data_IF_687963428762
#
_entry.id   IF_687963428762
#
_cell.length_a   1.000
_cell.length_b   1.000
_cell.length_c   1.000
_cell.angle_alpha   90.00
_cell.angle_beta   90.00
_cell.angle_gamma   90.00
#
_symmetry.space_group_name_H-M   'P 1'
#
loop_
_entity.id
_entity.type
_entity.pdbx_description
1 polymer ?
#
# COMPACT_ATOMS: atom_id res chain seq x y z
N UNK A 1 2.90 0.85 19.60
CA UNK A 1 2.25 0.88 18.15
C UNK A 1 2.80 2.11 17.02
N UNK A 2 2.60 1.69 16.06
CA UNK A 2 3.13 2.97 14.81
C UNK A 2 2.20 3.19 13.98
N UNK A 3 1.70 4.33 13.59
CA UNK A 3 0.97 4.58 12.88
C UNK A 3 1.17 4.83 11.19
N UNK A 4 1.11 3.90 10.43
CA UNK A 4 0.95 4.23 9.05
C UNK A 4 0.21 4.71 8.13
N UNK A 5 0.36 5.67 7.27
CA UNK A 5 -0.19 6.45 6.03
C UNK A 5 -0.05 6.08 4.95
N UNK A 6 -1.31 5.22 4.14
CA UNK A 6 -0.72 4.89 2.83
C UNK A 6 -1.71 5.75 1.52
N UNK A 7 -0.81 6.26 1.06
CA UNK A 7 -1.16 6.93 -0.07
C UNK A 7 -1.53 6.84 -1.62
N UNK A 8 -2.17 5.87 -1.72
CA UNK A 8 -2.52 5.09 -3.09
C UNK A 8 -2.60 5.71 -4.40
N UNK A 9 -2.01 6.22 -5.40
CA UNK A 9 -2.11 6.30 -6.83
C UNK A 9 -3.08 5.36 -7.84
N UNK A 10 -4.37 5.34 -8.07
CA UNK A 10 -4.74 4.11 -9.18
C UNK A 10 -5.77 4.70 -9.57
N UNK A 11 -5.95 4.64 -11.30
CA UNK A 11 -6.74 4.39 -12.30
C UNK A 11 -7.57 6.53 -11.90
N UNK A 12 -6.29 7.17 -12.08
CA UNK A 12 -6.85 8.84 -11.70
C UNK A 12 -7.64 9.09 -10.23
N UNK A 13 -7.47 8.35 -9.37
CA UNK A 13 -7.87 8.35 -8.02
C UNK A 13 -6.64 8.39 -6.76
N UNK A 14 -6.69 9.42 -6.03
CA UNK A 14 -5.81 9.15 -5.11
C UNK A 14 -6.64 8.66 -3.43
N UNK A 15 -6.37 7.47 -3.38
CA UNK A 15 -6.80 7.04 -2.04
C UNK A 15 -5.89 7.13 -0.87
N UNK A 16 -6.56 7.41 -0.04
CA UNK A 16 -5.91 7.99 1.57
C UNK A 16 -6.43 7.25 2.91
N UNK A 17 -5.52 6.04 3.42
CA UNK A 17 -6.13 5.18 5.16
C UNK A 17 -4.79 5.49 5.46
N UNK A 18 -5.13 5.17 6.99
CA UNK A 18 -3.97 5.11 7.66
C UNK A 18 -4.52 4.18 9.02
N UNK A 19 -3.58 2.91 9.54
CA UNK A 19 -3.61 2.14 10.34
C UNK A 19 -2.72 1.91 10.97
N UNK A 20 -2.65 1.42 12.27
CA UNK A 20 -2.08 0.78 13.25
C UNK A 20 -1.37 -0.23 13.24
N UNK A 21 0.08 -0.38 13.42
CA UNK A 21 0.91 -1.89 12.99
C UNK A 21 2.01 -1.84 14.29
N UNK A 22 2.39 -3.01 14.32
CA UNK A 22 3.68 -3.39 15.15
C UNK A 22 4.79 -2.58 13.98
N UNK A 23 4.88 -2.80 12.45
CA UNK A 23 5.85 -3.08 11.47
C UNK A 23 4.99 -2.91 10.02
N UNK A 24 6.13 -2.29 9.33
CA UNK A 24 5.06 -1.84 8.12
C UNK A 24 4.97 -3.07 7.36
N UNK A 25 5.48 -4.11 7.12
CA UNK A 25 4.95 -5.54 6.12
C UNK A 25 3.60 -5.65 6.98
N UNK A 26 3.00 -5.84 8.36
CA UNK A 26 1.79 -5.87 8.49
C UNK A 26 1.03 -4.99 8.34
N UNK A 27 1.27 -3.85 8.75
CA UNK A 27 0.89 -2.89 8.38
C UNK A 27 0.32 -2.56 6.82
N UNK A 28 1.47 -2.66 5.85
CA UNK A 28 0.50 -2.98 4.73
C UNK A 28 -0.38 -4.16 3.86
N UNK A 29 -0.31 -5.10 4.79
CA UNK A 29 -1.49 -6.07 4.79
C UNK A 29 -2.65 -5.59 5.16
N UNK A 30 -2.41 -4.97 6.17
CA UNK A 30 -3.82 -4.51 6.81
C UNK A 30 -4.58 -3.45 5.70
N UNK A 31 -3.53 -2.56 5.03
CA UNK A 31 -4.14 -1.79 4.18
C UNK A 31 -5.18 -2.41 2.92
N UNK A 32 -4.52 -3.26 2.70
CA UNK A 32 -4.94 -4.17 1.35
C UNK A 32 -5.61 -5.01 1.78
N UNK A 33 -5.99 -5.83 3.13
CA UNK A 33 -7.39 -6.17 3.14
C UNK A 33 -8.25 -5.11 3.35
N UNK A 34 -8.06 -3.87 3.67
CA UNK A 34 -9.05 -2.99 3.92
C UNK A 34 -9.47 -1.99 3.12
N UNK A 35 -9.18 -2.20 1.50
CA UNK A 35 -9.08 -1.71 0.29
C UNK A 35 -10.88 -1.63 0.25
N UNK A 36 -11.39 -0.38 -0.05
CA UNK A 36 -12.73 -0.23 -0.59
C UNK A 36 -13.15 -0.79 -1.57
N UNK A 37 -14.21 -1.47 -1.74
CA UNK A 37 -14.13 -2.26 -2.92
C UNK A 37 -15.22 -1.42 -3.82
N UNK A 38 -15.80 -0.06 -3.61
CA UNK A 38 -16.19 0.52 -4.33
C UNK A 38 -15.05 1.20 -4.87
N UNK A 39 -14.14 0.95 -4.50
CA UNK A 39 -12.89 2.48 -6.02
C UNK A 39 -11.87 0.94 -5.99
N UNK A 40 -11.71 -0.35 -5.37
CA UNK A 40 -10.82 -1.55 -5.92
C UNK A 40 -11.64 -2.50 -5.73
N UNK A 41 -12.33 -2.83 -6.91
CA UNK A 41 -13.31 -3.89 -7.42
C UNK A 41 -12.47 -5.55 -6.39
N UNK A 42 -13.29 -6.09 -6.04
CA UNK A 42 -13.15 -7.27 -5.38
C UNK A 42 -11.57 -8.32 -6.22
N UNK A 43 -12.18 -8.34 -7.45
CA UNK A 43 -11.01 -8.60 -8.23
C UNK A 43 -9.33 -8.07 -8.58
N UNK A 44 -9.74 -6.60 -8.01
CA UNK A 44 -8.72 -5.94 -8.20
C UNK A 44 -7.65 -5.86 -6.84
N UNK A 45 -9.18 -6.21 -5.76
CA UNK A 45 -8.17 -5.98 -4.10
C UNK A 45 -7.69 -7.32 -4.19
N UNK A 46 -7.81 -8.59 -4.56
CA UNK A 46 -7.25 -9.82 -4.53
C UNK A 46 -6.15 -9.97 -4.89
N UNK A 47 -5.89 -9.58 -6.12
CA UNK A 47 -4.64 -8.98 -6.79
C UNK A 47 -3.85 -8.12 -6.12
N UNK A 48 -4.37 -6.84 -5.88
CA UNK A 48 -3.04 -6.56 -4.49
C UNK A 48 -2.87 -7.04 -3.39
N UNK A 49 -3.84 -7.78 -3.04
CA UNK A 49 -3.44 -8.81 -1.46
C UNK A 49 -2.21 -9.46 -2.23
N UNK A 50 -2.73 -10.38 -3.32
CA UNK A 50 -1.62 -11.43 -3.81
C UNK A 50 0.21 -10.52 -3.69
N UNK A 51 0.31 -9.44 -4.69
CA UNK A 51 1.04 -8.93 -4.45
C UNK A 51 1.85 -8.34 -3.27
N UNK A 52 0.95 -7.55 -2.53
CA UNK A 52 1.71 -7.00 -1.62
C UNK A 52 2.07 -8.49 -0.47
N UNK A 53 1.67 -9.79 -0.77
CA UNK A 53 2.05 -10.74 0.54
C UNK A 53 3.28 -11.78 -0.66
N UNK A 54 3.76 -10.98 -1.97
CA UNK A 54 4.86 -11.39 -2.56
C UNK A 54 6.01 -10.80 -2.26
N UNK A 55 7.41 -11.27 -1.56
CA UNK A 55 8.14 -10.82 -1.02
C UNK A 55 8.74 -10.11 -2.10
N UNK A 56 8.48 -10.20 -3.55
CA UNK A 56 9.69 -9.44 -4.86
C UNK A 56 8.78 -7.95 -4.72
N UNK A 57 7.42 -7.56 -4.10
CA UNK A 57 7.06 -6.25 -4.00
C UNK A 57 7.04 -5.74 -3.06
N UNK A 58 8.46 -6.36 -2.15
CA UNK A 58 8.17 -5.43 -0.68
C UNK A 58 8.63 -4.21 -1.02
N UNK A 59 8.04 -3.37 -0.30
CA UNK A 59 8.25 -1.77 0.06
C UNK A 59 9.99 -0.76 -0.26
N UNK A 60 10.45 -0.21 -1.05
CA UNK A 60 11.75 0.31 -1.02
C UNK A 60 11.55 1.56 -0.33
N UNK A 61 12.53 1.84 0.94
CA UNK A 61 12.61 3.07 1.43
C UNK A 61 13.23 4.42 0.92
N UNK A 62 12.92 5.09 0.11
CA UNK A 62 12.79 6.43 -0.18
C UNK A 62 15.02 6.94 0.54
N UNK A 63 15.28 7.54 -0.33
CA UNK A 63 16.77 7.75 0.21
C UNK A 63 16.94 9.15 1.01
N UNK A 64 17.10 8.84 2.01
CA UNK A 64 17.79 10.54 2.63
C UNK A 64 16.36 10.92 3.44
N UNK A 65 15.44 10.16 3.63
CA UNK A 65 13.72 10.67 4.24
C UNK A 65 13.89 9.52 4.97
N UNK A 66 13.91 9.43 6.13
CA UNK A 66 13.64 7.90 7.39
C UNK A 66 11.95 7.81 7.21
N UNK A 67 11.90 6.30 7.62
CA UNK A 67 10.38 6.44 7.69
C UNK A 67 8.97 6.35 6.95
N UNK A 68 10.44 6.44 5.32
CA UNK A 68 9.14 6.73 4.02
C UNK A 68 9.37 5.58 3.31
N UNK A 69 8.53 4.95 2.22
CA UNK A 69 8.66 4.13 1.54
C UNK A 69 7.73 4.17 0.62
N UNK A 70 8.26 3.14 -1.22
CA UNK A 70 7.14 3.42 -2.34
C UNK A 70 7.40 1.78 -2.24
N UNK A 71 5.97 1.33 -2.73
CA UNK A 71 5.72 0.31 -3.83
C UNK A 71 5.27 0.78 -5.14
N UNK A 72 5.07 -0.06 -5.74
CA UNK A 72 4.85 -0.08 -6.98
C UNK A 72 4.24 -2.00 -7.32
N UNK A 73 2.52 -1.74 -7.73
CA UNK A 73 1.83 -2.92 -8.76
C UNK A 73 1.57 -2.74 -9.85
N UNK A 74 1.69 -3.57 -10.89
CA UNK A 74 0.83 -3.50 -11.93
C UNK A 74 -0.18 -4.25 -12.08
N UNK A 75 -1.23 -3.74 -12.19
CA UNK A 75 -2.50 -4.43 -11.77
C UNK A 75 -3.62 -4.36 -13.26
N UNK A 76 -3.70 -5.63 -13.46
CA UNK A 76 -4.17 -5.76 -14.94
C UNK A 76 -4.37 -4.50 -16.06
N UNK A 77 -2.84 -4.26 -15.98
CA UNK A 77 -2.01 -3.45 -17.19
C UNK A 77 -2.34 -1.76 -16.45
N UNK A 78 -3.05 -1.59 -15.41
CA UNK A 78 -2.72 -0.20 -14.81
C UNK A 78 -1.61 -0.41 -13.79
N UNK A 79 -0.39 0.85 -13.57
CA UNK A 79 0.08 1.00 -12.46
C UNK A 79 -0.88 1.49 -11.12
N UNK A 80 -0.67 0.88 -10.26
CA UNK A 80 -1.05 1.47 -8.64
C UNK A 80 0.28 2.13 -7.84
N UNK A 81 0.58 3.10 -7.30
CA UNK A 81 1.94 3.48 -6.81
C UNK A 81 1.10 3.91 -5.71
N UNK A 82 2.57 3.21 -4.29
CA UNK A 82 1.86 3.25 -3.52
C UNK A 82 3.15 3.80 -2.31
N UNK A 83 2.63 5.35 -1.99
CA UNK A 83 3.86 5.69 -1.23
C UNK A 83 2.69 5.86 0.57
N UNK A 84 4.04 5.23 1.59
CA UNK A 84 3.97 4.89 2.77
C UNK A 84 4.85 5.76 3.76
N UNK A 85 3.99 5.98 4.63
CA UNK A 85 4.75 7.14 5.89
C UNK A 85 4.29 6.39 7.04
N UNK A 86 5.27 6.35 7.97
CA UNK A 86 5.31 6.12 9.37
C UNK A 86 5.51 7.35 10.26
N UNK A 87 3.96 7.56 10.52
CA UNK A 87 3.82 8.67 11.46
C UNK A 87 3.97 8.47 12.95
N UNK A 88 4.15 9.05 13.72
CA UNK A 88 4.42 9.69 14.97
C UNK A 88 2.87 9.39 15.71
#
# INVERSE_FOLDING_TARGET
MKKFTFIAEYKKGTYISQYESSNLMEALVIWADNLDIQFFTEKVKAKIQEKVRDNFYSPVSIEKVDNVWCSSYVIFRSLLLLNIVETV
#
